data_IF_848708496021
#
_entry.id   IF_848708496021
#
_cell.length_a   1.000
_cell.length_b   1.000
_cell.length_c   1.000
_cell.angle_alpha   90.00
_cell.angle_beta   90.00
_cell.angle_gamma   90.00
#
_symmetry.space_group_name_H-M   'P 1'
#
loop_
_entity.id
_entity.type
_entity.pdbx_description
1 polymer ?
#
# COMPACT_ATOMS: atom_id res chain seq x y z
N UNK A 1 12.59 4.36 -31.07
CA UNK A 1 13.13 4.32 -29.64
C UNK A 1 13.02 3.37 -28.74
N UNK A 2 13.65 3.10 -27.91
CA UNK A 2 13.90 2.54 -26.65
C UNK A 2 14.05 2.67 -24.98
N UNK A 3 13.90 3.45 -24.35
CA UNK A 3 14.02 3.40 -23.26
C UNK A 3 14.84 3.14 -22.28
N UNK A 4 15.95 3.45 -21.52
CA UNK A 4 16.69 2.78 -20.62
C UNK A 4 15.62 2.07 -19.55
N UNK A 5 15.52 0.94 -18.83
CA UNK A 5 14.86 0.53 -17.35
C UNK A 5 15.44 1.11 -16.10
N UNK A 6 14.25 1.93 -15.88
CA UNK A 6 14.12 2.23 -14.58
C UNK A 6 13.73 1.28 -13.56
N UNK A 7 14.34 1.62 -12.37
CA UNK A 7 14.16 0.53 -11.58
C UNK A 7 12.59 1.16 -10.79
N UNK A 8 11.32 0.05 -10.64
CA UNK A 8 10.45 0.63 -10.24
C UNK A 8 9.10 1.46 -10.68
N UNK A 9 10.03 1.42 -12.08
CA UNK A 9 8.56 1.65 -13.24
C UNK A 9 8.78 1.06 -14.83
N UNK A 10 7.64 0.66 -14.53
CA UNK A 10 7.28 0.24 -16.37
C UNK A 10 6.76 1.44 -17.34
N UNK A 11 7.44 1.12 -18.05
CA UNK A 11 7.41 1.84 -19.82
C UNK A 11 6.33 1.33 -20.92
N UNK A 12 5.42 2.14 -21.21
CA UNK A 12 4.85 1.83 -22.49
C UNK A 12 5.06 2.90 -23.46
N UNK A 13 5.46 2.64 -24.46
CA UNK A 13 6.15 3.47 -25.78
C UNK A 13 4.60 3.44 -26.83
N UNK A 14 4.47 4.52 -26.90
CA UNK A 14 3.35 4.91 -28.00
C UNK A 14 3.88 5.78 -29.12
N UNK A 15 4.35 5.42 -30.53
CA UNK A 15 4.46 6.36 -31.53
C UNK A 15 6.55 6.77 -31.08
N UNK A 16 6.63 8.33 -30.44
CA UNK A 16 7.47 9.02 -29.85
C UNK A 16 7.27 9.23 -28.38
N UNK A 17 5.87 8.91 -28.29
CA UNK A 17 5.66 9.50 -26.62
C UNK A 17 5.70 7.88 -25.87
N UNK A 18 6.29 8.04 -23.99
CA UNK A 18 6.42 7.27 -23.21
C UNK A 18 6.43 7.75 -22.45
N UNK A 19 5.44 6.69 -21.49
CA UNK A 19 5.18 6.48 -20.31
C UNK A 19 5.45 5.96 -19.58
N UNK A 20 5.94 6.19 -18.25
CA UNK A 20 6.40 5.70 -17.36
C UNK A 20 5.50 5.63 -15.96
N UNK A 21 5.39 4.29 -15.62
CA UNK A 21 4.15 4.16 -14.60
C UNK A 21 5.10 3.64 -13.22
N UNK A 22 4.99 4.33 -12.33
CA UNK A 22 5.41 4.04 -10.84
C UNK A 22 4.73 2.42 -10.20
N UNK A 23 5.80 1.09 -10.30
CA UNK A 23 5.32 0.23 -9.94
C UNK A 23 5.95 -0.64 -8.59
N UNK A 24 5.29 -0.88 -8.00
CA UNK A 24 5.77 -1.43 -6.92
C UNK A 24 4.75 -1.44 -5.88
N UNK A 25 5.27 -2.42 -4.57
CA UNK A 25 3.66 -2.86 -3.85
C UNK A 25 5.14 -1.65 -2.29
N UNK A 26 3.79 -1.34 -1.36
CA UNK A 26 4.19 -0.76 -0.26
C UNK A 26 3.68 -1.46 0.82
N UNK A 27 4.52 -1.63 1.99
CA UNK A 27 4.35 -2.06 3.46
C UNK A 27 3.70 -1.42 4.37
N UNK A 28 2.05 -1.81 4.85
CA UNK A 28 1.64 -1.15 5.76
C UNK A 28 1.42 -2.02 7.11
N UNK A 29 1.86 -1.49 8.54
CA UNK A 29 2.30 -2.50 9.36
C UNK A 29 1.61 -1.33 10.60
N UNK A 30 0.93 -2.40 11.42
CA UNK A 30 0.61 -1.43 12.89
C UNK A 30 0.28 -1.70 13.82
N UNK A 31 0.21 -1.81 15.34
CA UNK A 31 0.20 -2.13 16.27
C UNK A 31 -1.42 -1.87 16.74
N UNK A 32 -1.91 -2.65 17.32
CA UNK A 32 -3.16 -2.18 18.02
C UNK A 32 -2.37 -1.84 19.91
N UNK A 33 -2.71 -0.42 20.47
CA UNK A 33 -2.24 -0.44 21.57
C UNK A 33 -3.74 -0.36 22.84
N UNK A 34 -3.69 -0.98 23.71
CA UNK A 34 -4.77 -0.60 24.20
C UNK A 34 -4.44 0.09 25.55
N UNK A 35 -5.42 1.15 25.69
CA UNK A 35 -5.07 2.08 27.26
C UNK A 35 -6.55 2.16 27.65
N UNK A 36 -6.44 1.13 28.42
CA UNK A 36 -8.01 1.03 28.88
C UNK A 36 -8.23 0.50 30.74
N UNK A 37 -6.87 1.02 30.85
CA UNK A 37 -6.61 1.05 32.77
C UNK A 37 -6.98 -0.24 33.12
N UNK A 38 -6.52 -1.48 31.90
CA UNK A 38 -6.94 -2.82 32.47
C UNK A 38 -7.90 -3.65 32.73
N UNK A 39 -8.80 -2.83 32.01
CA UNK A 39 -10.61 -3.43 31.50
C UNK A 39 -10.57 -4.76 31.33
N UNK A 40 -11.35 -5.63 32.34
CA UNK A 40 -11.17 -7.15 32.51
C UNK A 40 -12.24 -7.77 30.81
N UNK A 41 -12.71 -6.59 30.30
CA UNK A 41 -13.98 -7.08 29.61
C UNK A 41 -13.87 -7.30 27.89
N UNK A 42 -12.17 -7.45 27.74
CA UNK A 42 -11.48 -7.07 26.65
C UNK A 42 -11.79 -8.76 25.47
N UNK A 43 -12.14 -7.68 24.04
CA UNK A 43 -12.85 -8.81 23.11
C UNK A 43 -11.27 -9.51 22.99
N UNK A 44 -11.52 -10.70 22.81
CA UNK A 44 -10.12 -11.87 22.26
C UNK A 44 -9.63 -11.19 20.95
N UNK A 45 -10.33 -10.45 19.81
CA UNK A 45 -9.78 -10.17 18.94
C UNK A 45 -10.73 -8.88 18.14
N UNK A 46 -9.34 -8.15 17.55
CA UNK A 46 -9.99 -7.29 16.41
C UNK A 46 -10.39 -7.68 14.65
N UNK A 47 -11.15 -6.66 14.01
CA UNK A 47 -11.06 -7.21 12.79
C UNK A 47 -10.14 -5.80 12.75
N UNK A 48 -9.28 -5.80 11.92
CA UNK A 48 -8.83 -4.47 10.65
C UNK A 48 -8.60 -4.28 9.20
N UNK A 49 -9.31 -3.73 8.82
CA UNK A 49 -9.36 -3.61 6.85
C UNK A 49 -8.42 -2.39 6.75
N UNK A 50 -7.98 -3.09 5.49
CA UNK A 50 -6.45 -1.74 5.19
C UNK A 50 -7.26 -1.22 3.95
N UNK A 51 -7.71 -0.02 3.94
CA UNK A 51 -8.42 1.33 3.36
C UNK A 51 -7.61 1.61 1.83
N UNK A 52 -7.92 1.13 0.55
CA UNK A 52 -6.99 2.36 -0.38
C UNK A 52 -8.33 3.11 -1.21
N UNK A 53 -7.74 4.25 -0.75
CA UNK A 53 -8.86 5.54 -1.32
C UNK A 53 -10.22 5.34 -0.55
N UNK A 54 -10.56 4.90 0.79
CA UNK A 54 -11.18 4.81 1.03
C UNK A 54 -12.85 3.37 0.69
N UNK A 55 -11.95 2.54 0.14
CA UNK A 55 -12.27 1.43 -0.04
C UNK A 55 -11.78 0.36 0.72
N UNK A 56 -12.51 -0.28 1.41
CA UNK A 56 -11.98 -2.01 1.93
C UNK A 56 -12.10 -2.81 0.54
#
# INVERSE_FOLDING_TARGET
MKEQPVVGYQSDVLGYDITNTKVGETKVEGTKTLNDNNATDRPSSIKVDLLQNGKV
#
